data_IF_038117528637
#
_entry.id   IF_038117528637
#
_cell.length_a   1.000
_cell.length_b   1.000
_cell.length_c   1.000
_cell.angle_alpha   90.00
_cell.angle_beta   90.00
_cell.angle_gamma   90.00
#
_symmetry.space_group_name_H-M   'P 1'
#
loop_
_entity.id
_entity.type
_entity.pdbx_description
1 polymer ?
#
# COMPACT_ATOMS: atom_id res chain seq x y z
N UNK A 1 34.57 27.25 -8.70
CA UNK A 1 34.59 26.50 -9.54
C UNK A 1 34.45 26.06 -11.02
N UNK A 2 34.95 26.38 -12.25
CA UNK A 2 34.87 26.23 -13.97
C UNK A 2 34.51 24.60 -13.81
N UNK A 3 33.02 24.21 -14.32
CA UNK A 3 33.96 22.82 -14.82
C UNK A 3 35.19 22.55 -15.53
N UNK A 4 35.19 23.08 -16.33
CA UNK A 4 37.01 22.96 -17.43
C UNK A 4 37.72 24.78 -17.14
N UNK A 5 38.52 24.23 -16.75
CA UNK A 5 39.30 25.53 -16.75
C UNK A 5 41.14 24.99 -16.64
N UNK A 6 42.10 25.72 -16.90
CA UNK A 6 43.39 25.32 -17.05
C UNK A 6 44.15 26.65 -15.90
N UNK A 7 45.07 26.01 -15.28
CA UNK A 7 45.76 26.39 -13.62
C UNK A 7 46.99 26.53 -14.35
N UNK A 8 47.76 28.19 -14.76
CA UNK A 8 48.86 27.72 -15.31
C UNK A 8 50.14 28.33 -13.88
N UNK A 9 50.53 27.82 -13.79
CA UNK A 9 51.77 28.32 -12.57
C UNK A 9 52.88 28.28 -13.48
N UNK A 10 53.07 29.42 -13.18
CA UNK A 10 54.17 30.42 -13.62
C UNK A 10 55.66 30.37 -13.32
N UNK A 11 55.47 29.76 -12.01
CA UNK A 11 56.86 28.76 -10.85
C UNK A 11 57.52 30.40 -10.81
N UNK A 12 58.81 30.43 -11.40
CA UNK A 12 60.06 31.52 -11.63
C UNK A 12 59.79 32.31 -11.93
N UNK A 13 59.19 32.74 -13.35
CA UNK A 13 58.54 33.25 -13.95
C UNK A 13 57.22 34.21 -13.74
N UNK A 14 56.40 33.60 -12.00
CA UNK A 14 55.74 34.50 -11.69
C UNK A 14 55.82 35.94 -11.38
N UNK A 15 54.75 36.94 -11.80
CA UNK A 15 54.48 38.39 -12.10
C UNK A 15 54.40 38.77 -10.70
N UNK A 16 55.12 39.54 -9.89
CA UNK A 16 55.76 40.09 -8.54
C UNK A 16 54.43 41.14 -8.72
N UNK A 17 54.13 41.67 -7.27
CA UNK A 17 53.39 42.50 -6.82
C UNK A 17 54.41 43.85 -7.56
N UNK A 18 53.94 45.05 -8.58
CA UNK A 18 54.47 46.10 -9.03
C UNK A 18 55.24 45.99 -10.71
N UNK A 19 55.16 44.50 -11.14
CA UNK A 19 56.16 43.90 -11.78
C UNK A 19 54.88 43.85 -13.42
N UNK A 20 54.60 44.23 -14.55
CA UNK A 20 54.40 44.00 -15.52
C UNK A 20 54.91 42.65 -16.45
N UNK A 21 54.31 41.55 -17.01
CA UNK A 21 53.82 40.78 -17.38
C UNK A 21 53.36 40.19 -18.86
N UNK A 22 53.73 39.33 -19.81
CA UNK A 22 52.23 38.94 -20.99
C UNK A 22 52.90 38.03 -20.84
N UNK A 23 51.22 37.07 -20.49
CA UNK A 23 51.44 35.29 -20.19
C UNK A 23 50.44 35.06 -22.28
N UNK A 24 50.68 34.21 -22.78
CA UNK A 24 50.06 33.93 -23.93
C UNK A 24 49.97 31.83 -23.76
N UNK A 25 48.90 31.77 -23.85
CA UNK A 25 48.36 30.50 -23.83
C UNK A 25 47.13 29.97 -25.70
N UNK A 26 47.79 28.81 -25.31
CA UNK A 26 46.63 28.30 -26.86
C UNK A 26 46.40 26.93 -26.35
N UNK A 27 45.10 26.87 -26.44
CA UNK A 27 44.53 25.27 -25.60
C UNK A 27 43.61 25.21 -27.01
N UNK A 28 44.07 23.28 -27.79
CA UNK A 28 43.58 23.36 -28.78
C UNK A 28 42.67 21.74 -28.54
N UNK A 29 41.72 21.11 -29.21
CA UNK A 29 41.24 20.43 -28.93
C UNK A 29 39.91 19.91 -28.16
N UNK A 30 39.73 21.10 -27.40
CA UNK A 30 38.16 21.52 -26.59
C UNK A 30 37.43 20.67 -27.30
N UNK A 31 36.75 19.87 -26.22
CA UNK A 31 35.81 18.69 -27.09
C UNK A 31 34.67 19.54 -25.82
N UNK A 32 33.25 19.01 -26.13
CA UNK A 32 32.18 19.01 -25.32
C UNK A 32 31.81 20.64 -25.36
N UNK A 33 31.79 21.37 -26.07
CA UNK A 33 31.47 22.96 -25.99
C UNK A 33 30.62 23.91 -27.23
N UNK A 34 30.08 22.61 -27.44
CA UNK A 34 28.65 23.02 -28.62
C UNK A 34 27.31 21.89 -28.12
N UNK A 35 26.38 23.29 -27.95
CA UNK A 35 25.01 22.72 -27.55
C UNK A 35 24.17 23.18 -28.71
N UNK A 36 22.90 22.62 -28.87
CA UNK A 36 22.22 22.43 -29.24
C UNK A 36 21.44 23.82 -29.16
N UNK A 37 21.09 24.68 -29.76
CA UNK A 37 20.42 26.02 -29.89
C UNK A 37 19.01 25.84 -28.64
N UNK A 38 18.76 26.93 -27.79
CA UNK A 38 17.54 26.57 -27.30
C UNK A 38 16.27 26.80 -27.85
N UNK A 39 16.40 27.22 -28.89
CA UNK A 39 15.11 28.51 -29.60
C UNK A 39 15.41 27.34 -30.96
N UNK A 40 16.34 27.59 -31.60
CA UNK A 40 16.20 26.54 -32.68
C UNK A 40 16.91 25.32 -32.99
N UNK A 41 16.83 24.18 -32.55
CA UNK A 41 17.21 23.19 -33.11
C UNK A 41 18.21 22.72 -34.23
N UNK A 42 17.95 23.57 -35.52
CA UNK A 42 18.89 23.71 -36.41
C UNK A 42 19.99 24.26 -36.19
N UNK A 43 20.10 25.16 -35.13
CA UNK A 43 21.45 25.81 -34.36
C UNK A 43 21.92 24.81 -33.78
N UNK A 44 23.54 24.90 -33.61
CA UNK A 44 24.24 25.11 -32.57
C UNK A 44 24.94 26.17 -31.90
N UNK A 45 25.03 26.34 -30.64
CA UNK A 45 25.34 27.44 -29.37
C UNK A 45 27.07 26.69 -29.17
N UNK A 46 27.54 27.94 -29.12
CA UNK A 46 29.15 28.09 -28.25
C UNK A 46 28.81 29.21 -27.40
N UNK A 47 28.92 28.93 -26.05
CA UNK A 47 29.55 30.01 -25.04
C UNK A 47 31.08 30.28 -24.53
N UNK A 48 31.38 31.25 -24.07
CA UNK A 48 33.05 31.17 -23.69
C UNK A 48 33.08 32.04 -22.28
N UNK A 49 33.18 32.14 -21.33
CA UNK A 49 33.55 32.79 -19.89
C UNK A 49 35.01 33.31 -19.77
N UNK A 50 35.34 34.44 -20.69
CA UNK A 50 37.07 34.72 -20.14
C UNK A 50 37.06 34.79 -18.50
N UNK A 51 38.39 34.29 -18.57
CA UNK A 51 39.00 34.20 -17.15
C UNK A 51 38.18 35.66 -16.21
N UNK A 52 38.18 35.24 -14.71
CA UNK A 52 37.60 36.36 -14.16
C UNK A 52 38.79 36.21 -12.57
N UNK A 53 38.48 37.05 -12.03
CA UNK A 53 39.66 36.94 -10.60
C UNK A 53 39.09 37.49 -9.23
N UNK A 54 39.01 36.61 -8.43
CA UNK A 54 38.16 37.48 -7.09
C UNK A 54 38.54 38.76 -6.86
N UNK A 55 37.54 39.41 -6.03
CA UNK A 55 37.76 40.86 -5.52
C UNK A 55 38.69 41.36 -4.36
N UNK A 56 38.95 39.81 -3.60
CA UNK A 56 40.18 40.37 -2.87
C UNK A 56 41.60 40.52 -3.62
N UNK A 57 41.53 39.79 -5.13
CA UNK A 57 42.90 40.11 -6.01
C UNK A 57 43.15 40.87 -6.57
N UNK A 58 41.81 41.08 -7.15
CA UNK A 58 41.91 42.02 -8.43
C UNK A 58 41.06 43.37 -7.71
N UNK A 59 41.57 44.83 -8.60
CA UNK A 59 40.86 46.02 -7.99
C UNK A 59 40.94 46.88 -9.50
N UNK A 60 39.62 47.55 -9.83
CA UNK A 60 39.99 48.39 -11.02
C UNK A 60 39.52 47.67 -11.79
N UNK A 61 39.64 47.89 -13.08
CA UNK A 61 39.18 47.64 -14.25
C UNK A 61 40.11 47.32 -15.07
N UNK A 62 39.65 46.52 -16.38
CA UNK A 62 40.72 45.85 -17.21
C UNK A 62 40.12 45.90 -19.04
N UNK A 63 40.51 45.97 -19.64
CA UNK A 63 40.40 45.91 -20.85
C UNK A 63 40.76 44.64 -21.39
N UNK A 64 38.98 44.22 -21.65
CA UNK A 64 38.50 42.93 -22.61
C UNK A 64 38.20 42.76 -23.81
N UNK A 65 39.07 42.09 -24.55
CA UNK A 65 38.52 41.93 -25.74
C UNK A 65 38.39 40.32 -25.95
N UNK A 66 36.88 40.57 -26.22
CA UNK A 66 36.57 38.81 -26.72
C UNK A 66 35.93 38.42 -28.03
N UNK A 67 36.59 37.65 -28.95
CA UNK A 67 36.37 37.54 -30.17
C UNK A 67 36.15 35.67 -30.60
N UNK A 68 35.22 35.79 -31.44
CA UNK A 68 35.18 34.36 -31.82
C UNK A 68 34.37 34.27 -32.95
N UNK A 69 35.55 33.68 -33.47
CA UNK A 69 36.08 32.94 -35.05
C UNK A 69 34.63 31.91 -35.41
N UNK A 70 33.73 31.76 -36.02
CA UNK A 70 32.73 30.62 -36.61
C UNK A 70 33.57 29.66 -37.53
N UNK A 71 32.63 29.27 -37.45
CA UNK A 71 33.61 27.51 -38.58
C UNK A 71 33.63 29.02 -39.79
N UNK A 72 34.44 27.71 -40.49
CA UNK A 72 34.63 28.18 -42.38
C UNK A 72 33.34 27.74 -42.86
N UNK A 73 32.76 28.87 -43.76
CA UNK A 73 31.85 28.70 -44.99
C UNK A 73 30.48 29.26 -44.34
N UNK A 74 30.43 29.45 -42.96
CA UNK A 74 29.07 29.97 -42.54
C UNK A 74 28.95 31.23 -43.10
N UNK A 75 27.56 32.27 -43.59
CA UNK A 75 27.13 33.22 -44.32
C UNK A 75 27.18 34.58 -43.04
N UNK A 76 27.33 35.44 -43.76
CA UNK A 76 27.42 36.43 -42.42
C UNK A 76 26.05 36.62 -42.18
N UNK A 77 24.85 36.60 -42.61
CA UNK A 77 24.00 36.68 -42.14
C UNK A 77 23.09 35.19 -41.70
N UNK A 78 23.78 34.26 -41.65
CA UNK A 78 23.19 33.08 -40.97
C UNK A 78 23.15 32.83 -39.38
N UNK A 79 24.83 33.21 -38.68
CA UNK A 79 24.96 32.91 -36.98
C UNK A 79 24.30 34.51 -36.20
N UNK A 80 23.78 33.72 -35.31
CA UNK A 80 23.30 34.56 -33.79
C UNK A 80 24.26 34.66 -33.27
N UNK A 81 24.10 36.11 -32.80
CA UNK A 81 25.19 36.31 -31.19
C UNK A 81 24.34 36.40 -30.05
N UNK A 82 24.79 36.03 -29.22
CA UNK A 82 23.95 36.00 -27.62
C UNK A 82 23.62 37.40 -27.05
N UNK A 83 22.69 37.94 -26.45
CA UNK A 83 22.74 38.86 -25.67
C UNK A 83 23.84 39.23 -24.93
N UNK A 84 24.44 40.44 -25.09
CA UNK A 84 25.63 40.85 -24.35
C UNK A 84 25.46 40.63 -22.77
N UNK A 85 26.58 40.66 -21.76
CA UNK A 85 26.45 40.38 -20.25
C UNK A 85 25.66 41.74 -19.83
N UNK A 86 24.94 41.39 -18.91
CA UNK A 86 24.56 42.79 -18.32
C UNK A 86 25.65 43.59 -17.67
N UNK A 87 25.54 44.58 -17.88
CA UNK A 87 26.61 45.94 -17.53
C UNK A 87 27.75 46.13 -18.73
N UNK A 88 27.17 45.35 -19.50
CA UNK A 88 28.21 45.61 -21.03
C UNK A 88 27.91 46.99 -21.70
N UNK A 89 28.93 47.29 -22.38
CA UNK A 89 28.30 48.94 -22.68
C UNK A 89 27.29 48.89 -24.53
N UNK A 90 27.53 47.76 -24.58
CA UNK A 90 26.79 47.56 -26.06
C UNK A 90 25.85 46.18 -26.11
N UNK A 91 25.26 46.59 -26.65
CA UNK A 91 23.87 45.41 -26.48
C UNK A 91 24.46 44.19 -27.40
N UNK A 92 24.97 44.59 -28.80
CA UNK A 92 25.99 43.33 -29.86
C UNK A 92 27.51 43.64 -29.81
N UNK A 93 27.67 42.56 -30.51
CA UNK A 93 29.09 42.84 -30.82
C UNK A 93 29.31 43.64 -32.17
N UNK A 94 30.87 43.47 -32.70
CA UNK A 94 31.01 44.24 -33.57
C UNK A 94 31.59 42.90 -33.94
N UNK A 95 30.45 43.20 -35.45
CA UNK A 95 30.76 42.39 -37.01
C UNK A 95 32.06 42.41 -37.83
N UNK A 96 32.82 41.38 -38.59
CA UNK A 96 33.70 41.12 -39.35
C UNK A 96 34.15 40.07 -39.98
N UNK A 97 34.68 39.86 -40.46
CA UNK A 97 35.10 38.91 -41.66
C UNK A 97 36.56 38.65 -41.58
N UNK A 98 37.04 37.85 -40.91
CA UNK A 98 38.38 37.93 -41.01
C UNK A 98 39.36 37.24 -42.51
N UNK A 99 40.97 37.43 -42.46
CA UNK A 99 41.44 37.13 -43.51
C UNK A 99 41.37 35.78 -44.16
N UNK A 100 40.91 34.73 -43.10
CA UNK A 100 40.34 33.52 -43.89
C UNK A 100 38.58 33.59 -44.29
N UNK A 101 38.07 34.68 -44.24
CA UNK A 101 36.77 34.63 -44.92
C UNK A 101 35.84 33.91 -44.06
N UNK A 102 36.42 34.07 -42.63
CA UNK A 102 35.29 33.11 -41.33
C UNK A 102 34.65 34.85 -40.92
N UNK A 103 33.30 34.42 -40.27
CA UNK A 103 32.79 35.29 -39.72
C UNK A 103 33.13 35.52 -38.45
N UNK A 104 33.29 36.81 -37.76
CA UNK A 104 33.99 37.37 -36.48
C UNK A 104 32.94 37.89 -35.36
N UNK A 105 32.94 37.37 -34.33
CA UNK A 105 31.74 38.37 -33.24
C UNK A 105 33.01 38.80 -32.46
N UNK A 106 33.16 40.68 -32.24
CA UNK A 106 34.19 40.73 -31.23
C UNK A 106 33.29 41.65 -30.17
N UNK A 107 33.85 41.78 -29.13
CA UNK A 107 33.16 42.20 -28.03
C UNK A 107 34.07 43.19 -26.90
N UNK A 108 34.28 43.92 -27.14
CA UNK A 108 35.53 45.16 -26.57
C UNK A 108 34.49 45.74 -25.35
N UNK A 109 35.42 46.12 -24.40
CA UNK A 109 35.29 46.92 -23.24
C UNK A 109 36.55 46.98 -22.30
N UNK A 110 36.96 48.20 -22.34
CA UNK A 110 38.12 49.12 -21.86
C UNK A 110 38.47 48.97 -20.71
N UNK A 111 36.77 49.05 -19.59
CA UNK A 111 36.49 49.47 -18.60
C UNK A 111 35.69 48.27 -17.96
N UNK A 112 36.14 47.08 -18.30
CA UNK A 112 35.44 45.76 -17.77
C UNK A 112 35.91 45.54 -16.68
N UNK A 113 34.75 45.01 -15.77
CA UNK A 113 34.67 44.87 -14.18
C UNK A 113 35.79 43.06 -14.09
N UNK A 114 37.13 43.07 -13.52
CA UNK A 114 37.93 41.98 -13.93
C UNK A 114 37.58 40.82 -12.57
N UNK A 115 36.47 41.06 -11.58
CA UNK A 115 35.78 39.94 -11.02
C UNK A 115 34.59 39.84 -11.41
N UNK A 116 34.00 40.19 -12.70
CA UNK A 116 32.85 40.07 -13.48
C UNK A 116 32.45 38.58 -14.18
N UNK A 117 31.96 37.60 -13.78
CA UNK A 117 32.24 36.25 -14.73
C UNK A 117 30.81 36.93 -16.28
N UNK A 118 31.89 37.40 -17.26
CA UNK A 118 31.24 37.25 -18.68
C UNK A 118 30.91 36.19 -19.10
N UNK A 119 29.71 36.09 -19.78
CA UNK A 119 29.36 34.99 -21.24
C UNK A 119 28.66 35.48 -22.20
N UNK A 120 29.82 35.55 -23.27
CA UNK A 120 29.87 35.65 -24.57
C UNK A 120 29.45 34.57 -25.43
N UNK A 121 28.54 34.69 -26.37
CA UNK A 121 28.28 33.36 -27.44
C UNK A 121 27.59 33.95 -28.42
N UNK A 122 27.34 32.48 -29.33
CA UNK A 122 27.27 32.87 -30.74
C UNK A 122 26.31 31.31 -31.21
N UNK A 123 25.46 31.41 -31.74
CA UNK A 123 24.76 30.01 -32.52
C UNK A 123 24.70 30.35 -33.74
N UNK A 124 25.17 29.23 -34.87
CA UNK A 124 25.70 29.28 -35.79
C UNK A 124 24.63 28.05 -36.52
N UNK A 125 24.18 27.21 -37.76
CA UNK A 125 23.50 27.01 -38.48
C UNK A 125 24.61 25.01 -38.25
N UNK A 126 24.00 24.34 -37.67
CA UNK A 126 24.74 22.76 -37.09
C UNK A 126 24.93 22.11 -38.48
N UNK A 127 24.72 22.40 -39.78
CA UNK A 127 25.05 21.95 -40.86
C UNK A 127 26.95 21.90 -40.75
N UNK A 128 27.17 22.89 -40.15
CA UNK A 128 28.92 23.14 -40.13
C UNK A 128 29.68 22.67 -39.40
N UNK A 129 29.23 21.66 -38.34
CA UNK A 129 30.00 21.18 -37.56
C UNK A 129 29.60 19.24 -37.68
N UNK A 130 30.32 18.36 -37.29
CA UNK A 130 30.33 17.32 -36.81
C UNK A 130 28.98 17.16 -36.01
N UNK A 131 28.27 15.88 -36.27
CA UNK A 131 26.85 16.11 -35.22
C UNK A 131 26.99 15.09 -34.05
N UNK A 132 28.62 14.26 -34.20
CA UNK A 132 29.25 14.08 -33.03
C UNK A 132 29.75 15.41 -32.30
N UNK A 133 29.95 16.08 -32.23
CA UNK A 133 30.63 17.32 -31.34
C UNK A 133 29.61 18.27 -31.41
N UNK A 134 28.28 17.60 -30.86
CA UNK A 134 27.06 18.68 -30.41
C UNK A 134 26.77 17.76 -29.42
N UNK A 135 26.85 18.52 -27.96
CA UNK A 135 26.58 17.86 -27.00
C UNK A 135 24.49 18.03 -27.03
N UNK A 136 24.52 16.96 -26.53
CA UNK A 136 22.97 16.45 -25.71
C UNK A 136 22.73 17.10 -24.53
N UNK A 137 21.97 17.98 -23.98
CA UNK A 137 21.95 18.44 -22.50
C UNK A 137 21.42 17.06 -21.54
N UNK A 138 22.34 16.68 -20.46
CA UNK A 138 21.86 15.10 -19.79
C UNK A 138 20.70 15.88 -19.06
N UNK A 139 19.38 14.61 -18.44
CA UNK A 139 18.22 14.97 -17.94
C UNK A 139 18.44 15.61 -16.85
N UNK A 140 19.80 15.66 -15.97
CA UNK A 140 19.56 16.32 -14.82
C UNK A 140 19.64 17.99 -15.32
N UNK A 141 20.36 18.24 -16.39
CA UNK A 141 20.52 19.70 -17.00
C UNK A 141 18.82 20.02 -17.54
N UNK A 142 18.51 19.47 -18.01
CA UNK A 142 17.20 19.86 -18.92
C UNK A 142 16.13 20.21 -17.06
N UNK A 143 16.33 19.45 -16.23
CA UNK A 143 15.34 19.63 -15.10
C UNK A 143 16.47 20.27 -13.86
N UNK A 144 17.38 21.38 -14.27
CA UNK A 144 17.97 22.38 -13.68
C UNK A 144 17.76 21.99 -12.20
N UNK A 145 18.21 20.26 -12.31
CA UNK A 145 19.09 19.95 -10.97
C UNK A 145 20.42 19.09 -11.02
N UNK A 146 21.01 19.41 -10.06
CA UNK A 146 22.47 18.60 -9.93
C UNK A 146 22.16 17.37 -9.74
N UNK A 147 23.53 16.39 -10.83
CA UNK A 147 23.48 15.18 -10.90
C UNK A 147 23.20 14.55 -9.70
N UNK A 148 24.27 15.34 -8.38
CA UNK A 148 24.07 14.82 -7.08
C UNK A 148 22.77 14.71 -6.72
N UNK A 149 22.01 15.54 -6.20
CA UNK A 149 20.29 15.81 -6.01
C UNK A 149 19.10 15.07 -7.18
N UNK A 150 19.70 14.37 -8.43
CA UNK A 150 19.21 13.77 -8.72
C UNK A 150 19.45 12.33 -8.02
N UNK A 151 20.87 11.48 -8.40
CA UNK A 151 21.31 10.44 -8.14
C UNK A 151 21.01 10.37 -6.53
N UNK A 152 20.94 11.26 -5.92
CA UNK A 152 20.28 11.23 -4.37
C UNK A 152 19.28 11.24 -4.14
N UNK A 153 18.37 11.93 -4.98
CA UNK A 153 16.80 11.32 -4.95
C UNK A 153 16.13 10.58 -5.17
N UNK A 154 16.60 9.38 -6.53
CA UNK A 154 16.83 8.31 -6.71
C UNK A 154 16.66 7.16 -6.06
N UNK A 155 17.89 7.08 -5.07
CA UNK A 155 18.51 6.44 -3.94
C UNK A 155 17.50 6.60 -2.84
N UNK A 156 17.13 7.80 -2.32
CA UNK A 156 16.41 8.32 -1.26
C UNK A 156 14.84 7.37 -1.86
N UNK A 157 14.32 8.15 -2.97
CA UNK A 157 13.24 7.45 -3.53
C UNK A 157 13.07 5.89 -3.43
N UNK A 158 13.83 5.31 -3.79
CA UNK A 158 14.27 3.79 -4.17
C UNK A 158 14.07 3.06 -2.52
N UNK A 159 14.74 4.13 -1.64
CA UNK A 159 14.98 3.36 -0.38
C UNK A 159 13.17 3.41 -0.14
N UNK A 160 13.19 4.60 -0.03
CA UNK A 160 11.83 4.59 0.84
C UNK A 160 10.41 3.49 0.16
N UNK A 161 10.59 3.65 -1.03
CA UNK A 161 9.84 2.63 -2.12
C UNK A 161 10.09 1.17 -1.23
N UNK A 162 11.41 0.73 -1.77
CA UNK A 162 11.32 -0.75 -0.97
C UNK A 162 11.12 -0.90 0.14
N UNK A 163 11.58 -0.10 1.23
CA UNK A 163 11.56 -0.12 2.98
C UNK A 163 10.15 -0.13 3.36
N UNK A 164 9.13 1.29 3.00
CA UNK A 164 8.13 1.07 2.66
C UNK A 164 7.10 -0.30 2.59
N UNK A 165 7.56 -0.53 1.50
CA UNK A 165 6.62 -2.08 0.42
C UNK A 165 7.27 -2.94 1.88
N UNK A 166 8.01 -3.16 1.62
CA UNK A 166 8.94 -4.27 2.93
C UNK A 166 7.97 -4.10 4.23
N UNK A 167 7.90 -2.79 5.19
CA UNK A 167 7.04 -2.74 6.33
C UNK A 167 5.50 -2.66 5.74
N UNK A 168 4.82 -2.26 4.90
CA UNK A 168 3.73 -2.95 4.36
C UNK A 168 3.53 -4.44 4.00
N UNK A 169 4.34 -5.14 3.49
CA UNK A 169 3.92 -6.44 3.36
C UNK A 169 4.30 -6.93 4.62
N UNK A 170 5.25 -6.86 5.49
CA UNK A 170 5.57 -7.11 6.80
C UNK A 170 4.47 -6.90 8.02
N UNK A 171 3.46 -5.84 7.80
CA UNK A 171 2.40 -5.64 8.54
C UNK A 171 1.07 -6.38 7.78
N UNK A 172 0.96 -6.81 6.53
CA UNK A 172 0.03 -7.48 5.87
C UNK A 172 0.41 -8.85 6.36
N UNK A 173 1.53 -9.28 6.47
CA UNK A 173 1.83 -10.76 6.29
C UNK A 173 1.51 -11.08 8.47
N UNK A 174 1.76 -10.09 9.40
CA UNK A 174 1.56 -9.92 10.27
C UNK A 174 0.26 -10.10 11.14
N UNK A 175 -0.90 -9.34 10.11
CA UNK A 175 -2.37 -9.41 9.95
C UNK A 175 -3.08 -10.71 9.71
N UNK A 176 -2.56 -11.28 8.88
CA UNK A 176 -2.76 -12.50 8.15
C UNK A 176 -2.61 -13.60 9.37
N UNK A 177 -1.06 -13.42 10.00
CA UNK A 177 -1.35 -14.33 10.63
C UNK A 177 -1.37 -14.47 12.24
N UNK A 178 -2.43 -13.41 12.59
CA UNK A 178 -3.11 -13.00 14.12
C UNK A 178 -4.60 -14.02 13.70
N UNK A 179 -4.81 -13.76 12.09
CA UNK A 179 -5.87 -14.39 11.56
C UNK A 179 -6.50 -16.38 11.98
N UNK A 180 -5.04 -16.54 11.07
CA UNK A 180 -4.53 -17.76 11.20
C UNK A 180 -4.81 -18.48 12.14
N UNK A 181 -6.00 -19.07 12.67
CA UNK A 181 -6.41 -19.58 14.63
C UNK A 181 -6.15 -20.87 14.08
N UNK A 182 -6.11 -21.65 13.04
CA UNK A 182 -5.81 -23.16 12.71
C UNK A 182 -4.22 -23.40 12.83
N UNK A 183 -3.75 -24.22 13.23
CA UNK A 183 -1.91 -24.96 13.24
C UNK A 183 -1.77 -25.38 11.55
N UNK A 184 -0.80 -25.03 11.23
CA UNK A 184 -0.39 -25.81 9.57
C UNK A 184 0.20 -26.91 10.11
N UNK A 185 0.03 -27.46 11.01
CA UNK A 185 0.42 -28.70 11.39
C UNK A 185 -0.42 -30.25 11.06
N UNK A 186 -2.06 -29.56 11.09
CA UNK A 186 -3.17 -30.14 10.46
C UNK A 186 -2.75 -30.45 9.01
N UNK A 187 -2.41 -30.19 7.96
CA UNK A 187 -1.86 -29.94 6.75
C UNK A 187 -1.58 -31.07 6.57
N UNK A 188 -0.60 -31.33 7.02
CA UNK A 188 0.37 -32.22 6.71
C UNK A 188 0.27 -34.10 7.23
N UNK A 189 -0.25 -34.55 7.80
CA UNK A 189 -0.86 -36.24 8.39
C UNK A 189 -1.61 -36.44 7.89
N UNK A 190 -2.72 -36.87 6.70
CA UNK A 190 -3.54 -37.28 6.41
C UNK A 190 -4.01 -37.83 5.01
N UNK A 191 -5.12 -38.60 4.94
CA UNK A 191 -5.59 -39.18 3.67
C UNK A 191 -7.14 -39.39 4.24
N UNK A 192 -7.68 -39.29 3.01
CA UNK A 192 -8.67 -38.97 3.11
C UNK A 192 -9.82 -37.91 3.94
N UNK A 193 -11.17 -38.28 3.80
CA UNK A 193 -12.09 -36.87 4.10
C UNK A 193 -12.48 -37.33 5.40
N UNK A 194 -12.43 -36.48 6.46
CA UNK A 194 -13.47 -36.15 7.64
C UNK A 194 -14.82 -36.20 7.38
N UNK A 195 -16.08 -36.74 7.16
CA UNK A 195 -17.17 -36.98 7.20
C UNK A 195 -17.76 -36.87 8.71
N UNK A 196 -19.13 -35.91 8.51
CA UNK A 196 -19.60 -35.69 9.90
C UNK A 196 -19.40 -35.02 10.67
N UNK A 197 -18.71 -33.53 10.31
CA UNK A 197 -18.58 -32.50 11.09
C UNK A 197 -19.67 -31.78 10.80
N UNK A 198 -19.81 -30.53 11.59
CA UNK A 198 -21.22 -29.97 11.75
C UNK A 198 -20.97 -28.97 10.96
N UNK A 199 -21.97 -27.77 10.30
CA UNK A 199 -21.62 -26.38 9.82
C UNK A 199 -20.56 -25.73 10.39
N UNK A 200 -20.79 -25.68 11.83
CA UNK A 200 -20.10 -24.44 12.77
C UNK A 200 -18.08 -25.23 12.79
N UNK A 201 -18.50 -26.67 13.35
CA UNK A 201 -16.79 -27.24 12.91
C UNK A 201 -16.44 -27.15 11.72
N UNK A 202 -17.10 -27.55 10.71
CA UNK A 202 -16.47 -27.12 9.27
C UNK A 202 -16.58 -25.54 9.00
N UNK A 203 -17.00 -24.63 9.48
CA UNK A 203 -16.70 -23.47 9.56
C UNK A 203 -14.95 -23.07 10.02
N UNK A 204 -15.30 -23.46 11.61
CA UNK A 204 -13.38 -23.21 11.96
C UNK A 204 -12.44 -24.00 10.57
N UNK A 205 -13.08 -25.51 10.31
CA UNK A 205 -12.21 -26.28 9.44
C UNK A 205 -11.79 -24.84 8.25
N UNK A 206 -13.12 -24.45 7.88
CA UNK A 206 -12.82 -23.46 6.58
C UNK A 206 -12.24 -21.76 7.38
N UNK A 207 -11.07 -21.80 8.11
CA UNK A 207 -10.97 -20.21 8.60
C UNK A 207 -11.92 -19.57 8.69
N UNK A 208 -13.21 -19.51 8.89
CA UNK A 208 -14.34 -18.44 8.78
C UNK A 208 -14.24 -17.51 9.55
N UNK A 209 -14.30 -16.18 9.68
CA UNK A 209 -14.08 -15.40 10.88
C UNK A 209 -14.87 -15.50 12.09
N UNK A 210 -14.04 -15.42 12.98
CA UNK A 210 -14.77 -16.41 14.44
C UNK A 210 -15.85 -15.48 14.72
N UNK A 211 -15.82 -14.60 14.97
CA UNK A 211 -17.77 -13.72 14.64
C UNK A 211 -18.89 -13.95 14.17
N UNK A 212 -18.51 -14.41 12.77
CA UNK A 212 -19.52 -15.32 12.01
C UNK A 212 -19.79 -16.53 12.38
N UNK A 213 -18.49 -17.51 13.16
CA UNK A 213 -18.63 -18.36 13.63
C UNK A 213 -19.88 -18.44 15.38
N UNK A 214 -19.61 -17.73 15.84
CA UNK A 214 -20.48 -17.41 17.40
C UNK A 214 -21.50 -17.05 16.16
N UNK A 215 -21.77 -16.27 15.41
CA UNK A 215 -23.18 -15.86 15.14
C UNK A 215 -23.73 -17.13 14.25
N UNK A 216 -22.97 -18.17 13.82
CA UNK A 216 -23.91 -19.46 13.45
C UNK A 216 -23.90 -20.12 14.90
N UNK A 217 -23.16 -20.09 15.60
CA UNK A 217 -23.98 -21.23 17.17
C UNK A 217 -25.26 -19.95 17.66
N UNK A 218 -24.75 -18.84 17.47
CA UNK A 218 -26.48 -18.21 18.12
C UNK A 218 -27.35 -18.47 17.36
N UNK A 219 -27.64 -18.48 16.20
CA UNK A 219 -28.75 -19.26 15.05
C UNK A 219 -29.19 -20.56 15.09
N UNK A 220 -27.82 -21.42 15.38
CA UNK A 220 -28.47 -22.65 15.82
C UNK A 220 -29.09 -22.96 16.91
N UNK A 221 -28.64 -22.20 18.27
CA UNK A 221 -29.53 -21.91 19.50
C UNK A 221 -30.97 -21.77 19.18
N UNK A 222 -30.88 -20.60 18.59
CA UNK A 222 -32.80 -19.61 18.30
C UNK A 222 -33.11 -20.96 17.62
N UNK A 223 -32.76 -21.54 16.39
CA UNK A 223 -33.82 -22.15 15.64
C UNK A 223 -33.95 -23.50 16.37
N UNK A 224 -33.49 -24.47 17.14
CA UNK A 224 -33.40 -25.20 18.64
C UNK A 224 -34.50 -25.13 19.29
N UNK A 225 -34.88 -23.40 19.64
CA UNK A 225 -35.58 -22.66 20.65
C UNK A 225 -34.96 -22.94 21.94
N UNK A 226 -33.59 -22.94 21.96
CA UNK A 226 -33.02 -22.94 23.18
C UNK A 226 -33.14 -21.29 24.09
N UNK A 227 -32.93 -20.47 23.15
CA UNK A 227 -33.10 -18.99 23.32
C UNK A 227 -33.36 -18.14 22.68
N UNK A 228 -33.90 -17.13 22.78
CA UNK A 228 -34.45 -16.00 21.96
C UNK A 228 -33.75 -14.86 22.13
N UNK A 229 -33.39 -13.91 21.70
CA UNK A 229 -33.02 -12.28 21.80
C UNK A 229 -34.17 -11.43 22.37
N UNK A 230 -34.02 -10.89 23.13
CA UNK A 230 -34.78 -9.88 24.43
C UNK A 230 -34.23 -8.30 23.58
N UNK A 231 -32.92 -8.39 23.54
CA UNK A 231 -31.97 -6.76 22.93
C UNK A 231 -31.12 -7.32 21.79
N UNK A 232 -31.07 -6.09 20.97
CA UNK A 232 -30.33 -6.67 19.52
C UNK A 232 -28.91 -5.65 20.08
N UNK A 233 -28.75 -4.50 20.85
CA UNK A 233 -27.58 -3.73 20.96
C UNK A 233 -28.04 -3.36 22.15
N UNK A 234 -27.42 -3.31 23.25
CA UNK A 234 -26.39 -4.57 23.11
C UNK A 234 -27.48 -5.69 23.24
N UNK A 235 -26.35 -6.67 22.88
CA UNK A 235 -27.08 -8.40 22.39
C UNK A 235 -27.18 -8.87 23.90
N UNK A 236 -28.72 -9.12 24.44
CA UNK A 236 -29.48 -9.73 25.18
C UNK A 236 -30.07 -10.65 25.17
N UNK A 237 -29.47 -12.44 26.18
CA UNK A 237 -30.67 -13.41 25.43
C UNK A 237 -31.27 -13.58 26.57
N UNK A 238 -32.00 -14.63 26.20
CA UNK A 238 -32.62 -15.50 27.80
C UNK A 238 -33.07 -16.52 27.10
N UNK A 239 -32.75 -17.84 28.05
CA UNK A 239 -32.94 -18.90 27.65
C UNK A 239 -34.52 -19.33 27.96
N UNK A 240 -35.11 -20.29 26.88
CA UNK A 240 -36.03 -20.73 26.40
C UNK A 240 -36.56 -21.78 27.43
N UNK A 241 -37.96 -22.22 27.97
CA UNK A 241 -37.57 -23.53 28.51
C UNK A 241 -38.99 -24.02 28.27
N UNK A 242 -38.97 -25.72 27.88
CA UNK A 242 -38.54 -26.79 28.07
C UNK A 242 -37.14 -26.47 27.77
N UNK A 243 -35.59 -26.46 28.31
CA UNK A 243 -34.17 -26.48 27.68
C UNK A 243 -34.72 -27.95 26.38
N UNK A 244 -34.39 -27.47 25.25
CA UNK A 244 -34.30 -28.54 23.41
C UNK A 244 -33.34 -29.78 24.31
N UNK A 245 -33.70 -30.43 23.27
CA UNK A 245 -32.68 -31.77 23.83
C UNK A 245 -31.89 -31.68 22.68
N UNK A 246 -30.87 -32.13 22.38
CA UNK A 246 -29.66 -32.25 21.37
C UNK A 246 -28.92 -30.62 20.89
N UNK A 247 -28.65 -29.83 22.25
CA UNK A 247 -27.59 -28.72 22.10
C UNK A 247 -26.08 -29.78 22.13
N UNK A 248 -25.46 -29.15 21.42
CA UNK A 248 -23.84 -29.02 21.48
C UNK A 248 -23.62 -28.92 22.34
N UNK A 249 -21.91 -29.00 22.99
CA UNK A 249 -21.41 -28.89 24.21
C UNK A 249 -20.91 -27.35 23.34
N UNK A 250 -20.38 -27.06 22.20
CA UNK A 250 -20.41 -25.55 22.17
C UNK A 250 -21.57 -24.74 22.02
N UNK A 251 -22.59 -25.14 21.75
CA UNK A 251 -24.22 -24.41 21.93
C UNK A 251 -24.20 -24.16 23.28
N UNK A 252 -24.17 -25.04 24.43
CA UNK A 252 -24.52 -25.34 26.00
C UNK A 252 -23.10 -23.69 26.16
N UNK A 253 -21.96 -24.06 26.37
CA UNK A 253 -21.11 -22.80 26.84
C UNK A 253 -21.40 -21.82 26.33
N UNK A 254 -21.75 -21.42 24.77
CA UNK A 254 -21.94 -20.45 24.03
C UNK A 254 -23.16 -19.67 25.15
N UNK A 255 -24.49 -20.30 25.78
CA UNK A 255 -25.48 -19.81 25.79
C UNK A 255 -24.76 -19.57 27.80
N UNK A 256 -23.98 -20.53 28.47
CA UNK A 256 -23.29 -20.02 29.48
C UNK A 256 -22.56 -18.44 29.50
N UNK A 257 -21.84 -18.39 28.22
CA UNK A 257 -21.23 -17.55 28.05
C UNK A 257 -21.83 -16.07 28.06
N UNK A 258 -23.01 -16.23 27.43
CA UNK A 258 -23.49 -15.27 26.82
C UNK A 258 -24.57 -14.62 27.98
N UNK A 259 -25.50 -15.66 29.03
CA UNK A 259 -26.58 -15.37 29.81
C UNK A 259 -26.12 -15.51 31.23
N UNK A 260 -24.82 -16.45 31.55
CA UNK A 260 -24.70 -16.39 33.07
C UNK A 260 -23.70 -15.54 33.21
N UNK A 261 -22.60 -15.57 32.43
CA UNK A 261 -21.04 -14.40 32.38
C UNK A 261 -21.45 -13.28 32.63
N UNK A 262 -21.10 -12.31 33.53
CA UNK A 262 -20.56 -11.21 33.68
C UNK A 262 -20.35 -10.67 32.27
N UNK A 263 -20.74 -9.05 32.02
CA UNK A 263 -20.33 -8.60 30.57
C UNK A 263 -19.07 -8.54 30.40
N UNK A 264 -18.67 -8.60 31.77
CA UNK A 264 -16.58 -8.00 31.51
C UNK A 264 -16.00 -9.32 31.41
N UNK A 265 -16.52 -10.36 32.01
CA UNK A 265 -15.87 -11.66 31.75
C UNK A 265 -16.23 -12.52 29.96
N UNK A 266 -17.53 -12.43 29.71
CA UNK A 266 -17.91 -12.48 28.57
C UNK A 266 -17.05 -12.36 26.94
N UNK A 267 -16.23 -11.49 26.96
CA UNK A 267 -15.51 -11.94 25.99
C UNK A 267 -14.06 -13.04 25.96
N UNK A 268 -13.87 -13.09 27.53
CA UNK A 268 -13.06 -13.98 27.67
C UNK A 268 -13.80 -15.55 27.85
N UNK A 269 -14.79 -15.52 28.24
CA UNK A 269 -15.64 -17.15 28.06
C UNK A 269 -15.55 -16.98 26.76
N UNK A 270 -15.97 -16.30 25.69
CA UNK A 270 -16.24 -16.55 24.39
C UNK A 270 -15.09 -17.10 23.79
N UNK A 271 -13.66 -16.62 24.07
CA UNK A 271 -12.22 -17.03 23.69
C UNK A 271 -12.21 -18.23 23.99
N UNK A 272 -12.64 -18.67 25.10
CA UNK A 272 -11.88 -19.93 25.44
C UNK A 272 -12.61 -20.84 24.59
N UNK A 273 -14.30 -20.76 24.40
CA UNK A 273 -15.56 -21.44 23.79
C UNK A 273 -14.61 -21.72 22.49
N UNK A 274 -14.01 -20.77 21.93
CA UNK A 274 -13.58 -20.62 20.68
C UNK A 274 -12.39 -21.26 20.50
N UNK A 275 -11.37 -21.78 21.53
CA UNK A 275 -9.86 -22.58 21.38
C UNK A 275 -10.39 -23.99 21.76
N UNK A 276 -11.50 -23.92 22.69
CA UNK A 276 -11.75 -25.43 22.88
C UNK A 276 -12.96 -26.28 21.11
N UNK A 277 -13.37 -24.91 20.90
CA UNK A 277 -13.87 -25.93 19.76
C UNK A 277 -12.83 -25.55 18.49
N UNK A 278 -11.88 -24.84 18.39
CA UNK A 278 -10.57 -25.16 17.13
C UNK A 278 -9.69 -26.47 17.35
N UNK A 279 -9.40 -26.74 18.97
CA UNK A 279 -8.73 -28.03 19.40
C UNK A 279 -9.57 -28.98 19.66
N UNK A 280 -11.01 -29.09 19.34
CA UNK A 280 -11.68 -30.42 19.34
C UNK A 280 -12.25 -30.53 17.92
N UNK A 281 -12.03 -29.62 17.22
CA UNK A 281 -11.60 -29.93 15.42
C UNK A 281 -10.18 -30.29 15.01
N UNK A 282 -9.39 -29.88 15.59
CA UNK A 282 -7.86 -30.61 15.29
C UNK A 282 -8.02 -31.64 15.35
N UNK A 283 -8.50 -32.11 16.66
CA UNK A 283 -8.49 -34.12 17.08
C UNK A 283 -9.27 -34.52 15.86
N UNK A 284 -10.48 -34.26 15.92
CA UNK A 284 -11.08 -34.84 15.11
C UNK A 284 -10.59 -34.55 13.43
N UNK A 285 -9.78 -34.02 13.29
CA UNK A 285 -8.89 -34.05 11.39
C UNK A 285 -7.42 -34.95 11.87
N UNK A 286 -7.42 -35.08 13.10
CA UNK A 286 -6.33 -36.33 13.21
C UNK A 286 -6.34 -37.41 12.15
N UNK A 287 -5.38 -37.84 11.35
CA UNK A 287 -5.38 -38.82 10.19
C UNK A 287 -6.46 -38.29 9.03
N UNK A 288 -6.81 -37.31 8.95
CA UNK A 288 -7.64 -37.24 7.97
C UNK A 288 -6.78 -35.57 6.64
N UNK A 289 -6.71 -35.57 5.73
CA UNK A 289 -6.83 -34.67 4.96
C UNK A 289 -7.63 -33.18 4.94
N UNK A 290 -6.70 -32.42 5.36
CA UNK A 290 -7.21 -30.52 5.27
C UNK A 290 -7.75 -30.35 3.98
N UNK A 291 -7.19 -30.53 3.02
CA UNK A 291 -7.11 -29.75 1.77
C UNK A 291 -8.71 -30.74 0.86
N UNK A 292 -8.50 -31.79 1.08
CA UNK A 292 -10.21 -32.86 0.38
C UNK A 292 -11.01 -32.64 1.73
N UNK A 293 -10.75 -32.88 2.90
CA UNK A 293 -11.67 -32.00 3.75
C UNK A 293 -12.43 -31.09 3.44
N UNK A 294 -11.51 -30.08 3.27
CA UNK A 294 -11.89 -28.66 3.28
C UNK A 294 -12.87 -28.40 1.62
N UNK A 295 -12.29 -29.14 0.81
CA UNK A 295 -13.18 -28.75 -0.40
C UNK A 295 -14.36 -29.98 -0.31
N UNK A 296 -14.47 -30.95 0.56
CA UNK A 296 -15.98 -31.89 0.57
C UNK A 296 -17.08 -30.75 1.39
N UNK A 297 -16.48 -30.03 2.28
CA UNK A 297 -17.58 -29.25 2.91
C UNK A 297 -17.81 -28.12 2.08
N UNK A 298 -16.77 -27.16 1.34
CA UNK A 298 -17.52 -26.19 0.65
C UNK A 298 -18.62 -26.84 -0.74
N UNK A 299 -18.30 -28.30 -1.11
CA UNK A 299 -19.44 -29.15 -2.39
C UNK A 299 -20.61 -28.90 -1.20
N UNK A 300 -20.50 -29.26 -0.01
CA UNK A 300 -22.04 -29.36 0.84
C UNK A 300 -22.57 -27.82 0.98
N UNK A 301 -21.78 -26.69 1.24
CA UNK A 301 -21.98 -25.36 0.70
C UNK A 301 -23.01 -24.98 -0.64
N UNK A 302 -22.02 -25.05 -1.37
CA UNK A 302 -22.16 -25.10 -2.78
C UNK A 302 -23.73 -25.99 -3.20
N UNK A 303 -24.00 -27.33 -2.51
CA UNK A 303 -25.01 -27.79 -2.43
C UNK A 303 -26.50 -27.25 -2.19
N UNK A 304 -26.15 -27.04 -0.89
CA UNK A 304 -26.97 -26.29 -0.08
C UNK A 304 -27.40 -24.83 -0.76
N UNK A 305 -26.38 -24.25 -1.36
CA UNK A 305 -27.13 -22.59 -1.92
C UNK A 305 -28.00 -23.83 -3.92
N UNK A 306 -27.52 -24.51 -4.28
CA UNK A 306 -27.78 -24.83 -5.51
C UNK A 306 -29.49 -25.40 -5.10
N UNK A 307 -29.82 -25.93 -3.77
CA UNK A 307 -30.91 -26.49 -3.58
C UNK A 307 -32.13 -25.19 -3.52
N UNK A 308 -31.56 -24.17 -2.68
CA UNK A 308 -32.24 -22.93 -2.61
C UNK A 308 -32.52 -22.31 -3.84
N UNK A 309 -32.03 -21.87 -5.11
CA UNK A 309 -31.62 -21.60 -6.15
C UNK A 309 -32.42 -22.12 -7.36
N UNK A 310 -32.39 -23.58 -6.95
CA UNK A 310 -33.38 -24.33 -7.93
C UNK A 310 -35.02 -24.83 -7.34
N UNK A 311 -35.31 -23.96 -6.08
CA UNK A 311 -36.84 -24.17 -5.50
C UNK A 311 -37.53 -23.45 -6.36
N UNK A 312 -38.72 -24.36 -7.25
CA UNK A 312 -39.79 -24.09 -8.13
C UNK A 312 -40.89 -23.05 -7.40
N UNK A 313 -40.43 -22.95 -6.43
CA UNK A 313 -41.77 -22.08 -5.28
C UNK A 313 -41.17 -21.29 -4.00
N UNK A 314 -41.89 -20.16 -3.95
CA UNK A 314 -40.98 -19.13 -2.63
C UNK A 314 -41.53 -19.77 -1.45
N UNK A 315 -42.13 -20.79 -0.99
CA UNK A 315 -42.39 -21.59 0.18
C UNK A 315 -41.14 -22.32 -0.02
N UNK A 316 -41.04 -23.12 -1.13
CA UNK A 316 -40.03 -24.43 -1.02
C UNK A 316 -38.38 -23.75 -1.09
N UNK A 317 -38.08 -22.60 -1.38
CA UNK A 317 -37.29 -21.81 -1.72
C UNK A 317 -36.98 -21.26 -0.26
N UNK A 318 -37.62 -20.57 0.57
CA UNK A 318 -37.52 -20.44 2.50
C UNK A 318 -36.96 -21.31 3.02
N UNK A 319 -37.95 -22.67 2.70
CA UNK A 319 -37.84 -24.21 3.61
C UNK A 319 -36.36 -24.31 3.23
N UNK A 320 -35.91 -24.39 1.99
CA UNK A 320 -34.44 -25.33 1.58
C UNK A 320 -33.38 -24.07 2.09
N UNK A 321 -33.63 -22.82 1.98
CA UNK A 321 -32.75 -21.84 2.78
C UNK A 321 -33.01 -21.86 4.16
N UNK A 322 -33.77 -22.12 5.13
CA UNK A 322 -33.95 -22.41 6.62
C UNK A 322 -33.24 -23.74 6.74
N UNK A 323 -33.48 -24.80 6.52
CA UNK A 323 -33.05 -26.17 6.12
C UNK A 323 -31.15 -25.92 6.77
N UNK A 324 -30.87 -25.24 5.02
CA UNK A 324 -29.43 -25.39 5.14
C UNK A 324 -28.67 -23.92 5.31
N UNK A 325 -29.45 -23.16 6.41
CA UNK A 325 -28.96 -21.68 6.78
C UNK A 325 -27.19 -21.87 7.61
N UNK A 326 -27.33 -22.69 7.92
CA UNK A 326 -26.07 -23.01 8.44
C UNK A 326 -24.73 -23.33 7.59
N UNK A 327 -25.10 -24.18 6.42
CA UNK A 327 -24.51 -24.57 5.17
C UNK A 327 -24.17 -23.26 4.41
N UNK A 328 -25.10 -22.43 4.47
CA UNK A 328 -25.24 -21.34 3.53
C UNK A 328 -24.42 -20.45 4.26
N UNK A 329 -24.20 -20.35 5.45
CA UNK A 329 -23.08 -19.34 6.46
C UNK A 329 -21.82 -19.09 6.25
N UNK A 330 -21.73 -20.86 5.67
CA UNK A 330 -19.67 -21.14 5.42
C UNK A 330 -19.66 -19.83 4.02
N UNK A 331 -20.56 -19.77 3.37
CA UNK A 331 -20.21 -18.87 2.05
C UNK A 331 -19.62 -17.67 2.61
N UNK A 332 -18.67 -17.17 1.98
CA UNK A 332 -17.48 -15.56 2.02
C UNK A 332 -18.59 -14.55 1.51
N UNK A 333 -19.47 -14.76 0.35
CA UNK A 333 -20.36 -13.95 -0.13
C UNK A 333 -21.48 -14.04 0.10
N UNK A 334 -21.74 -14.69 1.29
CA UNK A 334 -23.38 -15.40 1.33
C UNK A 334 -24.35 -13.72 1.98
N UNK A 335 -24.04 -12.80 1.82
CA UNK A 335 -24.73 -11.65 2.02
C UNK A 335 -24.90 -10.83 0.85
N UNK A 336 -24.26 -11.19 -0.44
CA UNK A 336 -24.51 -10.87 -1.32
C UNK A 336 -25.11 -12.19 -2.38
N UNK A 337 -25.11 -13.25 -1.92
CA UNK A 337 -25.68 -14.61 -2.29
C UNK A 337 -27.00 -14.70 -2.29
N UNK A 338 -27.30 -14.06 -0.82
CA UNK A 338 -28.94 -14.18 -0.06
C UNK A 338 -29.59 -12.81 -1.05
N UNK A 339 -28.77 -11.37 -0.68
CA UNK A 339 -29.56 -10.34 -2.01
C UNK A 339 -30.05 -11.09 -3.02
N UNK A 340 -29.12 -11.46 -3.94
CA UNK A 340 -29.16 -12.14 -5.37
C UNK A 340 -30.66 -12.91 -5.25
N UNK A 341 -30.32 -14.13 -4.07
CA UNK A 341 -31.27 -15.19 -4.14
C UNK A 341 -32.43 -14.83 -4.02
N UNK A 342 -32.93 -13.80 -3.13
CA UNK A 342 -33.85 -13.39 -2.65
C UNK A 342 -34.37 -11.88 -3.14
N UNK A 343 -33.95 -11.74 -4.11
CA UNK A 343 -34.10 -10.13 -4.75
C UNK A 343 -35.18 -10.07 -4.88
N UNK A 344 -36.42 -10.94 -5.55
CA UNK A 344 -37.34 -10.92 -6.25
C UNK A 344 -38.63 -11.86 -5.58
N UNK A 345 -39.33 -11.76 -5.34
CA UNK A 345 -40.90 -12.75 -5.16
C UNK A 345 -41.14 -12.57 -3.48
N UNK A 346 -42.11 -12.66 -3.11
CA UNK A 346 -42.36 -12.95 -1.46
C UNK A 346 -42.03 -14.25 -0.92
N UNK A 347 -40.86 -14.35 0.33
CA UNK A 347 -40.31 -15.17 1.01
C UNK A 347 -41.31 -15.56 2.27
N UNK A 348 -41.57 -16.51 2.79
CA UNK A 348 -41.80 -17.25 4.12
C UNK A 348 -41.25 -17.07 5.20
N UNK A 349 -41.34 -15.98 6.00
CA UNK A 349 -40.29 -16.22 7.29
C UNK A 349 -40.29 -17.38 8.30
N UNK A 350 -39.69 -18.07 8.76
CA UNK A 350 -39.29 -19.29 9.45
C UNK A 350 -40.12 -18.72 11.22
N UNK A 351 -40.10 -19.43 11.27
CA UNK A 351 -41.36 -19.16 12.42
C UNK A 351 -40.09 -18.72 14.00
N UNK A 352 -38.85 -19.47 13.83
CA UNK A 352 -37.78 -19.48 14.43
C UNK A 352 -37.21 -17.58 14.53
N UNK A 353 -37.51 -16.82 13.62
CA UNK A 353 -37.19 -15.84 13.13
C UNK A 353 -37.86 -14.47 13.82
N UNK A 354 -38.83 -14.92 14.57
CA UNK A 354 -39.48 -14.29 15.91
C UNK A 354 -38.99 -14.11 16.86
N UNK A 355 -38.04 -15.35 17.89
CA UNK A 355 -37.31 -15.59 18.60
C UNK A 355 -35.72 -14.69 18.30
N UNK A 356 -35.41 -14.43 17.12
CA UNK A 356 -34.00 -13.61 16.95
C UNK A 356 -34.86 -11.95 16.82
N UNK A 357 -35.77 -11.64 16.11
CA UNK A 357 -36.17 -10.34 16.42
C UNK A 357 -37.93 -10.30 16.99
N UNK A 358 -37.75 -9.76 18.04
CA UNK A 358 -39.20 -9.95 18.93
C UNK A 358 -40.11 -8.51 18.38
N UNK A 359 -39.10 -7.55 17.54
CA UNK A 359 -39.67 -6.48 17.53
C UNK A 359 -40.37 -6.60 16.05
N UNK A 360 -40.31 -7.36 15.31
CA UNK A 360 -40.86 -8.27 13.93
C UNK A 360 -41.93 -8.56 14.11
N UNK A 361 -43.05 -7.48 13.86
CA UNK A 361 -44.43 -7.53 13.22
C UNK A 361 -44.31 -7.86 11.81
N UNK A 362 -45.04 -9.25 11.62
CA UNK A 362 -45.24 -9.45 10.13
C UNK A 362 -46.55 -7.77 9.92
N UNK A 363 -46.28 -7.77 8.72
CA UNK A 363 -47.32 -6.65 8.30
C UNK A 363 -48.67 -7.29 7.80
N UNK A 364 -49.26 -7.32 8.61
CA UNK A 364 -50.65 -8.22 8.17
C UNK A 364 -51.40 -8.59 9.34
N UNK A 365 -51.51 -8.17 11.02
CA UNK A 365 -52.30 -8.59 11.84
C UNK A 365 -52.53 -7.23 12.48
N UNK A 366 -53.22 -6.09 11.64
CA UNK A 366 -53.53 -5.37 12.48
C UNK A 366 -55.06 -6.13 12.78
N UNK A 367 -54.92 -6.28 14.28
CA UNK A 367 -56.13 -6.86 14.88
C UNK A 367 -56.78 -5.38 14.93
N UNK A 368 -58.46 -5.11 14.70
CA UNK A 368 -59.11 -4.08 15.06
C UNK A 368 -59.67 -4.15 16.92
N UNK A 369 -59.07 -3.69 17.85
CA UNK A 369 -58.98 -3.48 18.84
C UNK A 369 -61.10 -3.73 19.35
N UNK A 370 -61.84 -4.20 18.89
CA UNK A 370 -63.07 -4.63 19.56
C UNK A 370 -63.21 -5.79 20.05
N UNK A 371 -63.70 -5.84 21.35
CA UNK A 371 -63.52 -7.15 22.34
C UNK A 371 -64.95 -8.25 21.34
N UNK A 372 -64.85 -9.46 21.44
CA UNK A 372 -65.64 -10.86 21.70
C UNK A 372 -64.14 -11.71 21.35
N UNK A 373 -64.65 -13.02 22.14
CA UNK A 373 -63.82 -13.96 21.56
C UNK A 373 -64.88 -14.62 21.15
N UNK A 374 -64.58 -15.08 20.07
CA UNK A 374 -64.78 -16.10 19.67
C UNK A 374 -64.19 -17.81 19.67
N UNK A 375 -65.19 -18.91 20.04
CA UNK A 375 -64.72 -20.08 20.45
C UNK A 375 -63.65 -20.71 19.21
N UNK A 376 -63.03 -21.74 19.62
CA UNK A 376 -61.99 -22.45 18.74
C UNK A 376 -62.34 -23.63 17.90
N UNK A 377 -62.67 -23.25 16.78
CA UNK A 377 -62.78 -24.20 15.92
C UNK A 377 -60.78 -24.71 15.35
N UNK A 378 -60.92 -26.08 15.47
CA UNK A 378 -59.96 -26.38 14.77
C UNK A 378 -59.61 -27.00 13.51
N UNK A 379 -58.63 -26.39 12.83
CA UNK A 379 -57.71 -26.49 11.62
C UNK A 379 -58.16 -25.50 11.25
N UNK A 380 -56.87 -24.63 11.33
CA UNK A 380 -56.60 -23.65 10.26
C UNK A 380 -54.80 -23.18 10.02
N UNK A 381 -54.27 -23.99 8.88
CA UNK A 381 -52.80 -24.40 8.97
C UNK A 381 -52.48 -22.87 9.22
N UNK A 382 -51.13 -22.20 9.92
CA UNK A 382 -50.56 -21.20 10.45
C UNK A 382 -50.15 -21.03 9.25
N UNK A 383 -50.57 -19.85 8.42
CA UNK A 383 -50.11 -19.02 7.12
C UNK A 383 -48.86 -18.54 7.79
N UNK A 384 -47.54 -18.78 7.20
CA UNK A 384 -46.43 -18.07 7.84
C UNK A 384 -46.59 -16.87 7.04
N UNK A 385 -46.13 -16.09 7.72
CA UNK A 385 -45.87 -14.30 7.49
C UNK A 385 -45.06 -14.16 6.42
N UNK A 386 -45.34 -13.24 5.46
CA UNK A 386 -44.76 -13.48 3.74
C UNK A 386 -44.03 -11.98 3.59
N UNK A 387 -42.53 -11.70 3.37
CA UNK A 387 -42.09 -10.67 3.63
C UNK A 387 -41.79 -10.04 1.59
N UNK A 388 -41.32 -9.06 1.21
CA UNK A 388 -40.64 -9.23 0.10
C UNK A 388 -39.07 -9.57 0.51
N UNK A 389 -38.77 -10.27 -0.92
CA UNK A 389 -37.64 -11.57 -0.87
C UNK A 389 -36.42 -9.88 -0.12
N UNK A 390 -36.79 -8.76 -0.88
CA UNK A 390 -35.41 -7.65 -0.95
C UNK A 390 -35.24 -7.69 1.05
N UNK A 391 -36.43 -7.14 1.13
CA UNK A 391 -36.58 -7.07 3.06
C UNK A 391 -36.36 -8.30 3.62
N UNK A 392 -36.87 -9.50 3.26
CA UNK A 392 -35.74 -10.58 4.45
C UNK A 392 -34.49 -10.83 4.06
N UNK A 393 -33.57 -10.94 2.65
CA UNK A 393 -32.32 -10.53 2.72
C UNK A 393 -31.76 -9.86 3.44
N UNK A 394 -32.47 -8.76 3.18
CA UNK A 394 -31.75 -7.32 4.13
C UNK A 394 -31.56 -7.93 5.37
N UNK A 395 -32.90 -8.22 5.93
CA UNK A 395 -33.13 -8.68 7.70
C UNK A 395 -32.10 -9.70 8.09
N UNK A 396 -31.79 -10.45 7.09
CA UNK A 396 -30.69 -11.54 7.26
C UNK A 396 -29.29 -11.05 7.46
N UNK A 397 -28.87 -10.71 6.15
CA UNK A 397 -27.93 -10.02 6.03
C UNK A 397 -27.28 -8.87 7.43
N UNK A 398 -28.54 -7.87 7.76
CA UNK A 398 -27.92 -6.87 8.84
C UNK A 398 -28.24 -7.94 9.99
N UNK A 399 -28.91 -8.90 10.13
CA UNK A 399 -29.17 -9.40 11.27
C UNK A 399 -27.77 -10.17 11.79
N UNK A 400 -26.92 -11.47 10.51
CA UNK A 400 -25.65 -11.75 10.74
C UNK A 400 -24.80 -10.61 11.12
N UNK A 401 -24.14 -9.28 10.28
CA UNK A 401 -23.43 -8.35 10.20
C UNK A 401 -23.69 -7.88 11.45
N UNK A 402 -25.23 -6.83 12.70
CA UNK A 402 -24.93 -6.74 13.46
C UNK A 402 -25.05 -7.59 14.49
N UNK A 403 -24.71 -9.10 15.07
CA UNK A 403 -24.68 -9.99 15.65
C UNK A 403 -23.68 -10.24 15.99
N UNK A 404 -22.42 -10.48 15.27
CA UNK A 404 -21.03 -10.13 14.71
C UNK A 404 -20.69 -9.39 15.19
N UNK A 405 -21.34 -8.36 14.87
CA UNK A 405 -20.60 -6.81 16.06
C UNK A 405 -20.74 -7.04 16.97
N UNK A 406 -22.29 -7.06 17.40
CA UNK A 406 -22.34 -6.97 19.13
C UNK A 406 -21.99 -8.21 20.31
N UNK A 407 -21.55 -8.82 19.40
CA UNK A 407 -20.84 -10.39 19.79
C UNK A 407 -19.64 -9.95 20.23
N UNK A 408 -18.50 -9.42 19.24
CA UNK A 408 -17.31 -8.92 19.36
C UNK A 408 -17.04 -7.63 18.67
N UNK A 409 -16.59 -6.84 19.74
CA UNK A 409 -16.42 -5.47 19.19
C UNK A 409 -15.21 -5.62 18.52
N UNK A 410 -14.13 -6.10 18.64
CA UNK A 410 -12.81 -6.17 17.70
C UNK A 410 -12.80 -7.56 17.39
N UNK A 411 -12.67 -7.91 16.23
CA UNK A 411 -12.91 -9.30 15.80
C UNK A 411 -10.85 -9.67 15.47
N UNK A 412 -10.48 -9.16 14.98
CA UNK A 412 -8.79 -9.08 15.00
C UNK A 412 -8.01 -9.31 16.15
N UNK A 413 -8.67 -8.03 17.57
CA UNK A 413 -8.50 -8.44 18.86
C UNK A 413 -8.91 -9.89 19.54
N UNK A 414 -9.45 -9.96 19.06
CA UNK A 414 -10.68 -10.97 19.68
C UNK A 414 -10.02 -12.76 19.04
N UNK A 415 -9.86 -12.91 17.94
CA UNK A 415 -9.10 -13.91 17.18
C UNK A 415 -7.62 -13.94 17.44
N UNK A 416 -7.13 -12.49 17.72
CA UNK A 416 -5.39 -12.85 18.06
C UNK A 416 -5.89 -13.34 20.02
N UNK A 417 -6.42 -13.43 20.19
CA UNK A 417 -6.22 -13.85 21.67
C UNK A 417 -6.64 -15.41 20.97
N UNK A 418 -7.86 -15.71 20.67
CA UNK A 418 -7.69 -17.35 20.14
C UNK A 418 -6.56 -17.80 19.65
N UNK A 419 -5.85 -17.42 18.74
CA UNK A 419 -4.50 -17.28 17.42
C UNK A 419 -3.54 -17.82 18.64
N UNK A 420 -2.98 -16.64 19.44
CA UNK A 420 -1.66 -17.10 20.73
C UNK A 420 -2.15 -18.49 21.15
N UNK A 421 -3.09 -19.23 21.48
CA UNK A 421 -3.30 -20.49 21.91
C UNK A 421 -3.44 -21.37 21.38
N UNK A 422 -3.76 -21.43 20.13
CA UNK A 422 -4.45 -22.04 18.96
C UNK A 422 -3.17 -22.40 17.88
N UNK A 423 -2.58 -21.62 17.47
CA UNK A 423 -1.62 -21.58 16.63
C UNK A 423 0.15 -20.43 17.15
N UNK A 424 0.59 -20.41 18.05
CA UNK A 424 1.68 -20.00 18.76
C UNK A 424 2.65 -19.99 17.59
N UNK A 425 2.98 -18.55 17.50
CA UNK A 425 4.43 -18.77 16.61
C UNK A 425 5.29 -19.38 17.14
N UNK A 426 6.47 -19.65 16.09
CA UNK A 426 7.33 -20.77 16.50
C UNK A 426 8.13 -19.82 17.44
N UNK A 427 8.98 -20.55 18.35
CA UNK A 427 9.80 -19.81 19.81
C UNK A 427 10.96 -19.26 18.63
N UNK A 428 11.03 -17.92 18.77
CA UNK A 428 12.00 -16.72 17.99
C UNK A 428 13.07 -17.43 18.37
N UNK A 429 14.16 -17.63 17.97
CA UNK A 429 15.48 -17.99 18.33
C UNK A 429 16.45 -16.84 18.66
N UNK A 430 16.13 -15.79 19.97
CA UNK A 430 16.65 -14.98 20.68
C UNK A 430 18.22 -15.35 20.58
N UNK A 431 18.61 -14.85 19.75
CA UNK A 431 20.06 -14.71 19.21
C UNK A 431 20.40 -12.98 20.55
N UNK A 432 20.62 -13.79 21.66
CA UNK A 432 20.95 -12.46 22.82
C UNK A 432 22.38 -12.32 22.42
N UNK A 433 22.23 -11.69 22.03
CA UNK A 433 23.61 -10.36 21.54
C UNK A 433 23.44 -9.09 22.66
N UNK A 434 23.32 -9.23 24.48
CA UNK A 434 23.28 -8.63 25.12
C UNK A 434 24.63 -7.04 24.60
N UNK A 435 24.02 -6.22 24.23
CA UNK A 435 25.34 -5.03 24.47
C UNK A 435 24.73 -4.69 25.75
N UNK A 436 25.49 -4.74 26.41
CA UNK A 436 25.34 -3.73 27.87
C UNK A 436 25.43 -2.32 27.31
N UNK A 437 25.14 -1.18 27.33
CA UNK A 437 25.01 0.22 27.75
C UNK A 437 25.82 0.82 28.95
N UNK A 438 26.50 0.78 28.76
CA UNK A 438 27.79 1.68 29.61
C UNK A 438 27.65 3.14 29.07
N UNK A 439 26.97 4.13 29.88
CA UNK A 439 26.70 5.98 30.05
C UNK A 439 28.00 6.24 29.55
N UNK A 440 27.30 7.61 29.00
CA UNK A 440 27.95 8.76 28.71
C UNK A 440 28.12 9.42 27.63
N UNK A 441 27.07 10.90 27.78
CA UNK A 441 27.66 12.13 27.43
C UNK A 441 27.37 12.53 26.15
N UNK A 442 26.77 13.55 25.80
CA UNK A 442 26.68 14.59 24.81
C UNK A 442 27.23 14.29 23.14
N UNK A 443 26.61 14.58 22.37
CA UNK A 443 26.43 15.35 20.69
C UNK A 443 25.52 14.69 20.12
N UNK A 444 24.76 15.47 19.48
CA UNK A 444 24.10 15.37 18.30
C UNK A 444 25.04 14.81 17.22
N UNK A 445 24.69 13.81 16.38
CA UNK A 445 25.82 13.66 15.09
C UNK A 445 24.66 12.29 14.80
N UNK A 446 24.07 12.67 13.40
CA UNK A 446 23.46 11.49 12.92
C UNK A 446 24.41 10.74 12.34
N UNK A 447 24.69 9.64 12.54
CA UNK A 447 25.46 8.63 12.16
C UNK A 447 24.67 7.36 11.52
N UNK A 448 24.45 7.66 9.89
CA UNK A 448 23.80 7.30 9.27
C UNK A 448 24.94 5.79 9.21
N UNK A 449 24.38 4.27 9.99
CA UNK A 449 24.87 3.29 9.22
C UNK A 449 24.34 2.58 8.39
N UNK A 450 25.45 2.83 7.26
CA UNK A 450 25.21 2.09 6.04
C UNK A 450 25.75 0.62 6.73
N UNK A 451 25.30 -0.46 6.64
CA UNK A 451 25.65 -1.65 6.07
C UNK A 451 25.46 -2.12 4.82
N UNK A 452 26.37 -1.85 4.26
CA UNK A 452 26.35 -2.24 2.99
C UNK A 452 26.63 -3.96 2.84
N UNK A 453 26.29 -4.71 2.92
CA UNK A 453 26.61 -6.22 2.59
C UNK A 453 26.71 -6.51 1.13
N UNK A 454 27.76 -6.16 0.42
CA UNK A 454 27.44 -6.06 -1.09
C UNK A 454 29.29 -6.84 -1.18
N UNK A 455 29.14 -8.42 -1.42
CA UNK A 455 30.00 -8.76 -1.94
C UNK A 455 30.53 -8.85 -3.11
N UNK A 456 31.71 -8.44 -3.32
CA UNK A 456 32.73 -8.13 -4.55
C UNK A 456 32.97 -6.97 -5.22
N UNK A 457 33.77 -5.91 -4.58
CA UNK A 457 34.83 -4.98 -4.95
C UNK A 457 35.89 -4.76 -3.72
N UNK A 458 37.09 -5.52 -4.61
CA UNK A 458 38.26 -4.90 -4.12
C UNK A 458 38.69 -3.68 -4.63
N UNK A 459 38.58 -2.94 -3.68
CA UNK A 459 39.11 -1.41 -3.66
C UNK A 459 40.15 -1.66 -2.65
N UNK A 460 41.70 -1.32 -3.75
CA UNK A 460 42.47 -1.23 -2.88
C UNK A 460 42.76 0.14 -3.07
N UNK A 461 43.23 0.78 -1.68
CA UNK A 461 43.11 2.04 -1.00
C UNK A 461 44.55 2.17 -1.21
N UNK A 462 45.80 2.30 -1.84
CA UNK A 462 46.73 2.56 -1.06
C UNK A 462 47.07 3.62 -0.50
N UNK A 463 47.24 4.17 1.27
CA UNK A 463 47.68 4.80 1.57
C UNK A 463 48.96 5.54 1.34
N UNK A 464 49.04 6.94 1.50
CA UNK A 464 50.36 7.77 1.12
C UNK A 464 50.23 8.82 2.35
N UNK A 465 50.64 8.45 3.32
CA UNK A 465 50.77 9.57 4.48
C UNK A 465 52.35 10.32 4.12
N UNK A 466 51.93 11.73 4.43
CA UNK A 466 52.75 12.69 5.17
C UNK A 466 52.77 14.06 4.72
#
# INVERSE_FOLDING_TARGET
YVDYGVELGLGENAIRPGDTGTVHFTISGIQDVLYYDDDDSEYVSAVFSPHYYDRDVVHGTTDLLVVFHLPPGVQPDEPRWHKSPSGWPYDSPYTDIDSQGRVVYAWENKDANGYTQYKFGASFPRKYVPQDAILTPSISYQLGISEETLYGGLCCGGFVLVFGGFIALATVFARRRKLAYLPPKIAIEGHGIKRGLTAIEAAVLLETPLDRVLTMILFATIKKNAVRVVKEDPLELERLTPKPEGLRPYEEEFLKAMIDEKPRKRKSALQKLMIDLVQAVQKKMKGFSLKETRDYYKSIMEKAWKQVEQAETPEVRSQRFDDGLEWTMLDRDFDDHTRRTFRTGPVFVPIWWGNYRPSYRPAGTSVPSTGRVPSAAPGRGMTLPKLPGSEFAASIVNGVQNTAKNLVSNVTSFTDGVTKTTNPPPPSSRSTRSWSSGGGGGGSSCACACACACAGCACACAGGGR
#
